data_IF_481033193059
#
_entry.id   IF_481033193059
#
_cell.length_a   1.000
_cell.length_b   1.000
_cell.length_c   1.000
_cell.angle_alpha   90.00
_cell.angle_beta   90.00
_cell.angle_gamma   90.00
#
_symmetry.space_group_name_H-M   'P 1'
#
loop_
_entity.id
_entity.type
_entity.pdbx_description
1 polymer ?
#
# COMPACT_ATOMS: atom_id res chain seq x y z
N UNK A 1 6.85 -62.48 9.08
CA UNK A 1 7.51 -63.35 10.71
C UNK A 1 8.78 -62.22 11.25
N UNK A 2 8.41 -61.29 12.15
CA UNK A 2 9.57 -61.82 13.82
C UNK A 2 11.18 -60.57 13.15
N UNK A 3 11.40 -59.83 13.69
CA UNK A 3 11.25 -59.03 14.76
C UNK A 3 12.27 -58.31 14.75
N UNK A 4 12.44 -56.68 15.49
CA UNK A 4 13.33 -55.88 16.17
C UNK A 4 12.44 -54.75 17.55
N UNK A 5 12.48 -55.47 18.42
CA UNK A 5 12.82 -54.44 19.46
C UNK A 5 12.37 -52.93 20.00
N UNK A 6 11.25 -52.83 20.62
CA UNK A 6 11.67 -52.79 21.86
C UNK A 6 11.67 -50.94 22.42
N UNK A 7 10.80 -50.32 22.90
CA UNK A 7 10.37 -49.78 23.92
C UNK A 7 9.18 -48.75 24.14
N UNK A 8 8.72 -49.29 25.26
CA UNK A 8 7.47 -48.34 25.34
C UNK A 8 8.08 -47.74 26.36
N UNK A 9 7.93 -46.38 26.38
CA UNK A 9 7.35 -45.45 27.85
C UNK A 9 6.88 -44.34 27.71
N UNK A 10 5.64 -44.46 28.17
CA UNK A 10 4.18 -43.70 28.61
C UNK A 10 4.45 -42.92 29.55
N UNK A 11 5.07 -41.37 29.62
CA UNK A 11 4.88 -40.73 30.83
C UNK A 11 3.62 -39.60 30.25
N UNK A 12 2.98 -39.00 30.24
CA UNK A 12 2.25 -37.56 30.25
C UNK A 12 2.78 -37.00 31.96
N UNK A 13 3.07 -35.81 31.39
CA UNK A 13 3.00 -34.64 32.22
C UNK A 13 1.74 -33.72 32.20
N UNK A 14 0.69 -33.30 32.42
CA UNK A 14 0.00 -32.39 32.14
C UNK A 14 0.35 -31.43 33.25
N UNK A 15 0.65 -30.40 32.83
CA UNK A 15 0.44 -28.67 33.65
C UNK A 15 -0.69 -27.83 33.09
N UNK A 16 -1.76 -27.70 32.75
CA UNK A 16 -2.38 -26.46 33.28
C UNK A 16 -2.68 -25.90 34.65
N UNK A 17 -2.38 -24.74 33.90
CA UNK A 17 -2.65 -23.29 34.86
C UNK A 17 -2.32 -22.06 34.16
N UNK A 18 -2.43 -21.00 33.91
CA UNK A 18 -1.90 -19.41 33.32
C UNK A 18 -2.74 -19.01 32.13
N UNK A 19 -4.15 -18.73 31.47
CA UNK A 19 -4.09 -17.79 30.99
C UNK A 19 -5.41 -16.74 32.26
N UNK A 20 -4.69 -15.60 32.48
CA UNK A 20 -5.40 -14.66 31.56
C UNK A 20 -4.53 -13.34 31.06
N UNK A 21 -4.44 -12.63 30.10
CA UNK A 21 -3.26 -11.63 29.81
C UNK A 21 -3.10 -11.20 29.31
N UNK A 22 -4.09 -10.66 27.94
CA UNK A 22 -3.90 -9.79 26.46
C UNK A 22 -2.62 -8.78 27.24
N UNK A 23 -1.81 -8.74 26.99
CA UNK A 23 -0.51 -7.85 27.01
C UNK A 23 -0.25 -7.28 25.69
N UNK A 24 -0.96 -6.75 25.08
CA UNK A 24 -0.63 -5.52 24.33
C UNK A 24 0.12 -5.97 23.17
N UNK A 25 -0.65 -6.15 21.86
CA UNK A 25 -0.02 -6.24 20.54
C UNK A 25 0.42 -4.47 20.50
N UNK A 26 1.63 -4.09 20.80
CA UNK A 26 1.86 -2.53 20.31
C UNK A 26 3.54 -2.56 19.84
N UNK A 27 3.52 -3.82 18.87
CA UNK A 27 5.22 -3.88 18.40
C UNK A 27 5.09 -3.83 16.91
N UNK A 28 4.21 -3.85 16.24
CA UNK A 28 4.06 -3.46 14.67
C UNK A 28 4.12 -2.10 14.58
N UNK A 29 3.14 -1.83 15.38
CA UNK A 29 3.51 0.21 14.42
C UNK A 29 4.55 0.73 14.54
N UNK A 30 5.51 0.73 15.69
CA UNK A 30 6.98 1.16 15.77
C UNK A 30 7.89 1.28 14.71
N UNK A 31 7.73 -0.52 14.44
CA UNK A 31 8.79 -1.04 13.81
C UNK A 31 8.42 -0.47 12.35
N UNK A 32 7.25 -0.63 11.50
CA UNK A 32 6.95 -0.32 10.29
C UNK A 32 7.18 1.06 10.13
N UNK A 33 6.86 2.54 11.10
CA UNK A 33 7.40 3.42 11.45
C UNK A 33 8.68 3.92 10.70
N UNK A 34 9.75 2.92 11.15
CA UNK A 34 11.54 3.10 10.81
C UNK A 34 11.98 3.04 9.70
N UNK A 35 11.09 2.08 8.69
CA UNK A 35 12.06 1.60 7.53
C UNK A 35 11.61 2.42 6.30
N UNK A 36 10.54 3.37 6.53
CA UNK A 36 10.17 3.95 5.17
C UNK A 36 10.05 5.89 5.96
N UNK A 37 10.84 6.01 7.49
CA UNK A 37 10.67 7.25 7.67
C UNK A 37 8.97 8.15 7.85
N UNK A 38 8.25 7.06 8.03
CA UNK A 38 7.00 8.14 8.45
C UNK A 38 5.96 7.57 6.91
N UNK A 39 6.44 7.37 5.94
CA UNK A 39 6.10 7.07 4.66
C UNK A 39 4.68 6.35 4.92
N UNK A 40 3.42 6.74 4.50
CA UNK A 40 2.02 5.86 4.73
C UNK A 40 1.50 5.65 3.70
N UNK A 41 1.93 5.80 2.77
CA UNK A 41 1.05 5.70 1.07
C UNK A 41 2.06 6.16 0.02
N UNK A 42 2.42 5.36 -1.16
CA UNK A 42 3.77 5.35 -2.18
C UNK A 42 2.68 5.00 -3.05
N UNK A 43 2.93 5.51 -4.01
CA UNK A 43 2.55 4.85 -5.67
C UNK A 43 3.02 5.73 -6.99
N UNK A 44 4.33 4.43 -7.52
CA UNK A 44 5.08 5.33 -8.02
C UNK A 44 4.50 4.49 -9.86
N UNK A 45 3.61 3.67 -9.79
CA UNK A 45 2.99 3.39 -11.21
C UNK A 45 4.04 2.98 -12.07
N UNK A 46 5.48 2.50 -11.26
CA UNK A 46 6.12 1.21 -11.95
C UNK A 46 5.77 0.06 -12.96
N UNK A 47 5.14 -0.65 -11.77
CA UNK A 47 5.07 -1.97 -12.52
C UNK A 47 3.45 -1.90 -11.98
N UNK A 48 2.40 -1.03 -11.62
CA UNK A 48 1.49 -1.77 -11.66
C UNK A 48 0.16 -0.43 -11.19
N UNK A 49 -1.14 -0.48 -11.39
CA UNK A 49 -1.83 0.70 -10.99
C UNK A 49 -2.13 0.84 -9.76
N UNK A 50 -2.09 -0.36 -8.80
CA UNK A 50 -2.22 -0.33 -7.19
C UNK A 50 -0.69 0.43 -6.70
N UNK A 51 -0.88 1.11 -5.43
CA UNK A 51 0.03 1.39 -4.55
C UNK A 51 1.41 0.26 -4.28
N UNK A 52 2.41 0.74 -4.87
CA UNK A 52 3.94 -0.01 -4.12
C UNK A 52 4.10 -0.02 -2.80
N UNK A 53 3.36 0.91 -2.14
CA UNK A 53 3.36 0.92 -0.64
C UNK A 53 2.35 1.71 0.10
N UNK A 54 1.43 0.66 1.06
CA UNK A 54 0.39 1.35 1.74
C UNK A 54 0.52 0.58 3.17
N UNK A 55 0.56 1.42 4.07
CA UNK A 55 0.09 1.17 5.47
C UNK A 55 -1.68 0.95 5.63
N UNK A 56 -2.50 1.66 4.97
CA UNK A 56 -3.61 0.80 4.65
C UNK A 56 -3.78 -0.20 3.67
N UNK A 57 -4.94 -0.06 2.53
CA UNK A 57 -4.97 -0.90 1.65
C UNK A 57 -4.12 -0.09 0.49
N UNK A 58 -3.50 -0.93 -0.18
CA UNK A 58 -3.05 -0.75 -1.43
C UNK A 58 -3.71 -0.68 -2.74
N UNK A 59 -5.43 -1.04 -2.54
CA UNK A 59 -5.54 -1.33 -3.79
C UNK A 59 -5.97 -0.44 -4.33
N UNK A 60 -6.02 0.17 -6.05
CA UNK A 60 -6.65 1.25 -6.23
C UNK A 60 -8.50 0.65 -6.68
N UNK A 61 -8.64 1.55 -6.98
CA UNK A 61 -10.46 1.99 -7.54
C UNK A 61 -10.10 2.57 -8.57
N UNK A 62 -10.96 1.91 -9.45
CA UNK A 62 -10.32 2.72 -11.43
C UNK A 62 -11.94 3.26 -11.35
N UNK A 63 -11.71 4.37 -12.17
CA UNK A 63 -12.78 5.20 -12.48
C UNK A 63 -12.12 5.41 -13.66
N UNK A 64 -13.96 5.18 -14.92
CA UNK A 64 -13.26 5.66 -16.16
C UNK A 64 -12.18 4.42 -17.00
N UNK A 65 -11.76 3.21 -16.34
CA UNK A 65 -11.22 2.68 -17.02
C UNK A 65 -9.39 2.44 -16.28
N UNK A 66 -9.55 3.52 -15.45
CA UNK A 66 -8.32 3.97 -14.16
C UNK A 66 -6.79 4.64 -14.91
N UNK A 67 -7.07 5.23 -15.84
CA UNK A 67 -5.39 5.93 -16.65
C UNK A 67 -4.83 4.61 -17.42
N UNK A 68 -3.94 5.24 -18.27
CA UNK A 68 -2.86 4.47 -18.83
C UNK A 68 -1.44 4.56 -17.93
N UNK A 69 -1.13 3.31 -18.03
CA UNK A 69 0.19 3.25 -17.42
C UNK A 69 1.44 3.52 -18.60
N UNK A 70 1.90 4.08 -18.18
CA UNK A 70 3.26 4.65 -19.42
C UNK A 70 3.04 5.42 -20.14
N UNK A 71 1.91 6.12 -20.49
CA UNK A 71 1.58 7.15 -21.15
C UNK A 71 2.37 7.73 -22.30
N UNK A 72 3.14 7.80 -23.04
CA UNK A 72 4.10 8.46 -23.91
C UNK A 72 5.01 8.48 -23.18
N UNK A 73 5.90 7.71 -22.37
CA UNK A 73 7.67 7.50 -22.18
C UNK A 73 7.69 8.38 -21.48
N UNK A 74 7.24 9.71 -20.53
CA UNK A 74 7.17 10.47 -19.93
C UNK A 74 7.81 10.06 -18.69
N UNK A 75 7.95 9.22 -18.33
CA UNK A 75 8.54 8.51 -16.95
C UNK A 75 9.89 8.90 -16.90
N UNK A 76 9.99 10.20 -16.44
CA UNK A 76 11.77 10.78 -16.64
C UNK A 76 12.75 10.02 -15.05
N UNK A 77 11.80 9.37 -14.89
CA UNK A 77 12.22 8.55 -13.29
C UNK A 77 11.67 7.29 -12.78
N UNK A 78 10.65 7.15 -13.79
CA UNK A 78 10.08 5.45 -13.86
C UNK A 78 8.74 5.74 -14.29
N UNK A 79 7.54 5.22 -14.27
CA UNK A 79 6.55 5.17 -14.78
C UNK A 79 5.66 6.22 -14.63
N UNK A 80 4.76 6.70 -15.40
CA UNK A 80 3.77 7.65 -14.78
C UNK A 80 2.06 6.78 -15.34
N UNK A 81 1.17 7.67 -14.34
CA UNK A 81 -0.23 7.28 -14.78
C UNK A 81 -0.66 8.27 -15.61
N UNK A 82 -1.11 7.96 -16.22
CA UNK A 82 -1.99 9.29 -17.31
C UNK A 82 -3.25 9.21 -16.81
N UNK A 83 -3.64 10.28 -16.49
CA UNK A 83 -5.14 10.52 -15.93
C UNK A 83 -6.13 11.87 -17.03
N UNK A 84 -7.20 11.51 -16.83
CA UNK A 84 -7.47 12.71 -17.10
C UNK A 84 -9.32 12.56 -17.63
N UNK A 85 -10.18 13.34 -18.45
CA UNK A 85 -11.51 13.65 -19.01
C UNK A 85 -11.19 12.29 -20.29
N UNK A 86 -11.96 10.92 -20.50
CA UNK A 86 -11.99 9.96 -21.24
C UNK A 86 -10.57 9.30 -21.28
N UNK A 87 -9.73 9.22 -20.14
CA UNK A 87 -8.29 8.40 -19.54
C UNK A 87 -8.84 7.51 -18.24
N UNK A 88 -9.92 8.21 -17.60
CA UNK A 88 -10.03 7.73 -16.42
C UNK A 88 -8.72 8.36 -14.90
N UNK A 89 -9.23 7.68 -13.89
CA UNK A 89 -8.31 7.93 -13.03
C UNK A 89 -7.96 6.77 -11.68
N UNK A 90 -6.92 6.79 -10.79
CA UNK A 90 -7.46 5.74 -9.56
C UNK A 90 -7.57 6.59 -8.59
N UNK A 91 -8.54 5.83 -7.67
CA UNK A 91 -9.04 6.32 -6.22
C UNK A 91 -7.90 5.03 -5.41
N UNK A 92 -8.01 5.58 -4.04
CA UNK A 92 -7.55 5.00 -3.10
C UNK A 92 -7.71 5.17 -1.59
N UNK A 93 -8.16 3.85 -0.79
CA UNK A 93 -8.46 4.35 0.46
C UNK A 93 -7.88 5.23 1.80
N UNK A 94 -8.83 5.93 2.27
CA UNK A 94 -8.16 7.41 2.84
C UNK A 94 -7.46 6.34 4.31
N UNK A 95 -8.77 5.56 4.90
CA UNK A 95 -8.28 4.49 5.89
C UNK A 95 -6.90 3.96 6.05
N UNK A 96 -6.13 4.53 7.04
CA UNK A 96 -4.52 4.12 6.88
C UNK A 96 -3.65 4.37 5.88
N UNK A 97 -4.07 5.17 4.87
CA UNK A 97 -3.16 5.85 4.05
C UNK A 97 -2.83 7.11 4.06
N UNK A 98 -3.53 7.96 5.16
CA UNK A 98 -3.64 9.48 5.30
C UNK A 98 -4.20 9.45 6.86
N UNK A 99 -2.71 10.54 7.23
CA UNK A 99 -3.37 11.08 8.82
C UNK A 99 -3.79 12.44 8.37
N UNK A 100 -5.71 11.95 8.81
CA UNK A 100 -6.21 13.81 9.12
C UNK A 100 -5.70 14.56 9.95
N UNK A 101 -4.71 14.40 11.21
CA UNK A 101 -4.14 15.24 12.14
C UNK A 101 -2.95 16.12 11.38
N UNK A 102 -2.22 15.24 10.72
CA UNK A 102 -0.98 15.97 10.63
C UNK A 102 -0.34 15.34 9.03
N UNK A 103 0.60 16.07 8.57
CA UNK A 103 1.55 14.96 7.65
C UNK A 103 2.09 16.08 6.06
N UNK A 104 2.54 15.28 5.11
CA UNK A 104 2.73 16.10 3.71
C UNK A 104 2.18 15.08 2.68
N UNK A 105 1.43 15.40 2.04
CA UNK A 105 1.52 15.26 0.24
C UNK A 105 2.68 15.67 -0.42
N UNK A 106 3.42 15.00 -0.96
CA UNK A 106 3.78 15.30 -2.29
C UNK A 106 3.86 14.47 -3.31
N UNK A 107 3.77 14.80 -4.98
CA UNK A 107 3.10 14.06 -6.00
C UNK A 107 4.16 14.65 -6.77
N UNK A 108 4.59 14.18 -8.49
CA UNK A 108 5.19 14.92 -9.51
C UNK A 108 3.96 15.37 -10.46
N UNK A 109 3.68 15.91 -11.00
CA UNK A 109 2.80 16.33 -12.26
C UNK A 109 2.91 17.06 -13.61
N UNK A 110 2.62 16.00 -14.85
CA UNK A 110 3.07 16.89 -15.80
C UNK A 110 1.73 17.13 -16.62
N UNK A 111 1.91 18.22 -17.00
CA UNK A 111 0.18 18.56 -17.55
C UNK A 111 0.65 18.35 -19.59
N UNK A 112 -0.33 17.52 -20.12
CA UNK A 112 0.10 17.38 -21.65
C UNK A 112 -0.42 18.24 -22.32
N UNK A 113 -1.60 18.94 -21.88
CA UNK A 113 -2.80 19.94 -23.17
C UNK A 113 -2.73 21.55 -22.23
N UNK A 114 -1.87 21.59 -21.31
CA UNK A 114 -2.61 22.93 -20.53
C UNK A 114 -1.43 23.44 -21.77
N UNK A 115 -2.48 24.42 -22.63
CA UNK A 115 -2.33 26.01 -22.88
C UNK A 115 -2.64 26.85 -21.81
N UNK A 116 -1.07 27.49 -21.28
CA UNK A 116 -1.50 28.45 -20.36
C UNK A 116 -2.75 29.70 -20.47
N UNK A 117 -2.42 29.68 -21.85
CA UNK A 117 -3.42 31.18 -21.87
C UNK A 117 -5.25 30.35 -22.17
N UNK A 118 -5.26 29.07 -22.02
CA UNK A 118 -7.06 28.91 -22.67
C UNK A 118 -7.62 29.50 -21.65
N UNK A 119 -7.34 29.83 -19.88
CA UNK A 119 -8.67 30.40 -19.56
C UNK A 119 -8.89 29.30 -18.74
N UNK A 120 -8.85 27.95 -18.63
CA UNK A 120 -9.64 27.10 -17.64
C UNK A 120 -9.21 27.08 -16.70
N UNK A 121 -9.90 26.90 -15.72
CA UNK A 121 -9.41 25.94 -14.34
C UNK A 121 -9.00 24.51 -14.32
N UNK A 122 -7.47 24.64 -14.55
CA UNK A 122 -7.21 22.87 -14.59
C UNK A 122 -7.50 22.34 -12.85
N UNK A 123 -8.64 21.47 -12.64
CA UNK A 123 -9.21 20.92 -11.54
C UNK A 123 -8.35 19.49 -11.91
N UNK A 124 -7.58 19.11 -10.60
CA UNK A 124 -7.27 17.82 -10.18
C UNK A 124 -8.39 17.30 -9.22
N UNK A 125 -8.43 16.04 -10.02
CA UNK A 125 -9.86 15.30 -9.36
C UNK A 125 -9.45 14.06 -8.92
#
# INVERSE_FOLDING_TARGET
>A
MTRYETLFLVMAVLVCAGLPGAENVARSEDVAKKTRGGVLFYAGFDQSKDADYAAGSSKARFHEGGGTLNADGLGFRGSALRTGDGEGYVGFPAKGNISASEGTIEFWIFAQDWDHDDGHFHRFI
#
